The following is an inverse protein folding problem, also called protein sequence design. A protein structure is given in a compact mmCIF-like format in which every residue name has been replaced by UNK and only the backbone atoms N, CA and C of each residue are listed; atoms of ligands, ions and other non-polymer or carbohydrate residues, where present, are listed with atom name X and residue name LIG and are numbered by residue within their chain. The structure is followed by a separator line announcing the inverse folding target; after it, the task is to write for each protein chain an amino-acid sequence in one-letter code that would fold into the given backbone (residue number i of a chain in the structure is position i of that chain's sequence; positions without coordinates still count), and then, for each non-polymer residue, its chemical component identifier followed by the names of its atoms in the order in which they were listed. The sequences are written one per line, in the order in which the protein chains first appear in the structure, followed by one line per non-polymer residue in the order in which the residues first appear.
data_IF_721044359195
#
_entry.id   IF_721044359195
#
_cell.length_a   1.000
_cell.length_b   1.000
_cell.length_c   1.000
_cell.angle_alpha   90.00
_cell.angle_beta   90.00
_cell.angle_gamma   90.00
#
_symmetry.space_group_name_H-M   'P 1'
#
loop_
_entity.id
_entity.type
_entity.pdbx_description
1 polymer ?
#
# COMPACT_ATOMS: atom_id res chain seq x y z
N UNK A 1 -8.01 14.51 -6.97
CA UNK A 1 -7.09 13.59 -6.90
C UNK A 1 -7.33 12.91 -5.18
N UNK A 2 -7.08 11.48 -5.18
CA UNK A 2 -7.18 10.94 -3.71
C UNK A 2 -6.77 11.35 -2.50
N UNK A 3 -6.95 11.59 -1.96
CA UNK A 3 -6.44 12.05 -0.51
C UNK A 3 -5.76 10.95 -0.19
N UNK A 4 -4.30 11.29 0.30
CA UNK A 4 -3.74 10.09 1.21
C UNK A 4 -3.99 9.21 1.88
N UNK A 5 -4.78 10.00 2.70
CA UNK A 5 -5.28 9.11 4.10
C UNK A 5 -6.48 8.40 3.45
N UNK A 6 -6.82 8.82 2.82
CA UNK A 6 -8.31 7.54 2.19
C UNK A 6 -7.82 6.39 1.42
N UNK A 7 -6.60 6.78 0.50
CA UNK A 7 -5.77 5.93 0.04
C UNK A 7 -5.51 5.10 1.50
N UNK A 8 -4.56 5.76 2.51
CA UNK A 8 -4.40 4.40 3.11
C UNK A 8 -5.50 3.51 3.77
N UNK A 9 -6.31 4.10 3.89
CA UNK A 9 -7.34 3.09 5.31
C UNK A 9 -8.60 2.77 4.21
N UNK A 10 -8.63 2.99 2.09
CA UNK A 10 -8.89 2.09 1.57
C UNK A 10 -7.91 0.78 2.00
N UNK A 11 -6.79 1.03 1.27
CA UNK A 11 -5.95 0.04 1.10
C UNK A 11 -6.05 -1.41 2.43
N UNK A 12 -5.96 -0.26 3.65
CA UNK A 12 -6.45 -1.12 4.98
C UNK A 12 -7.85 -2.19 4.85
N UNK A 13 -8.54 -1.11 4.53
CA UNK A 13 -9.90 -2.21 4.39
C UNK A 13 -9.76 -3.48 2.76
N UNK A 14 -9.70 -3.01 2.17
CA UNK A 14 -8.85 -4.32 0.95
C UNK A 14 -8.48 -5.32 1.83
N UNK A 15 -6.73 -5.12 2.12
CA UNK A 15 -6.37 -5.72 2.87
C UNK A 15 -7.26 -6.92 3.56
N UNK A 16 -7.68 -5.98 4.55
CA UNK A 16 -8.34 -6.75 5.89
C UNK A 16 -9.61 -7.78 4.93
N UNK A 17 -10.22 -7.33 4.69
CA UNK A 17 -10.79 -7.98 3.81
C UNK A 17 -10.69 -9.61 2.95
N UNK A 18 -9.46 -9.15 1.89
CA UNK A 18 -8.94 -10.22 1.53
C UNK A 18 -8.23 -11.22 2.62
N UNK A 19 -7.80 -10.71 3.63
CA UNK A 19 -6.92 -11.46 4.68
C UNK A 19 -8.35 -12.44 4.99
N UNK A 20 -9.54 -12.10 5.53
CA UNK A 20 -11.06 -12.61 6.14
C UNK A 20 -11.32 -13.36 5.25
N UNK A 21 -11.12 -13.57 4.12
CA UNK A 21 -11.62 -14.23 3.00
C UNK A 21 -10.74 -15.64 2.58
N UNK A 22 -9.20 -15.15 3.22
CA UNK A 22 -8.61 -16.15 2.77
C UNK A 22 -7.73 -16.51 3.91
N UNK A 23 -8.15 -16.33 4.90
CA UNK A 23 -8.03 -16.42 6.30
C UNK A 23 -6.06 -16.61 6.58
N UNK A 24 -6.13 -14.67 6.76
CA UNK A 24 -4.50 -14.30 6.94
C UNK A 24 -5.65 -13.15 8.05
N UNK A 25 -5.08 -13.12 8.65
CA UNK A 25 -4.95 -13.01 10.31
C UNK A 25 -4.39 -11.39 10.59
N UNK A 26 -3.32 -10.97 10.02
CA UNK A 26 -3.16 -9.72 10.28
C UNK A 26 -2.11 -9.25 9.41
N UNK A 27 -1.78 -8.08 9.29
CA UNK A 27 -1.23 -6.84 8.32
C UNK A 27 0.50 -7.38 8.57
N UNK A 28 0.97 -8.29 9.06
CA UNK A 28 2.21 -8.50 9.11
C UNK A 28 2.51 -8.96 7.67
N UNK A 29 3.58 -8.86 7.15
CA UNK A 29 3.90 -9.48 5.52
C UNK A 29 3.44 -9.14 4.44
N UNK A 30 2.45 -7.92 5.16
CA UNK A 30 1.34 -7.64 4.04
C UNK A 30 1.44 -6.64 3.23
N UNK A 31 3.14 -5.87 3.42
CA UNK A 31 3.67 -4.97 2.86
C UNK A 31 3.80 -4.93 0.79
N UNK A 32 3.68 -6.17 0.45
CA UNK A 32 3.73 -6.18 -0.79
C UNK A 32 2.16 -5.83 -1.26
N UNK A 33 0.99 -6.62 -0.51
CA UNK A 33 -0.47 -6.90 -1.00
C UNK A 33 -0.60 -4.97 -0.82
N UNK A 34 -0.43 -4.26 0.32
CA UNK A 34 -0.54 -2.94 0.39
C UNK A 34 -0.32 -2.36 -0.78
N UNK A 35 1.20 -2.37 -0.99
CA UNK A 35 1.80 -1.59 -1.94
C UNK A 35 1.04 -1.85 -3.42
N UNK A 36 0.72 -3.26 -3.54
CA UNK A 36 -0.01 -3.59 -5.05
C UNK A 36 -1.24 -2.68 -5.13
N UNK A 37 -2.03 -2.63 -4.15
CA UNK A 37 -3.42 -2.14 -3.77
C UNK A 37 -3.50 -0.80 -4.11
N UNK A 38 -2.41 0.18 -3.18
CA UNK A 38 -2.41 1.46 -3.68
C UNK A 38 -1.34 1.56 -5.22
N UNK A 39 -0.80 0.74 -5.50
CA UNK A 39 -0.27 1.40 -6.40
C UNK A 39 -1.35 0.89 -7.71
N UNK A 40 -2.41 -0.17 -7.55
CA UNK A 40 -3.64 -0.62 -8.81
C UNK A 40 -4.37 1.10 -8.38
N UNK A 41 -5.10 0.84 -7.05
CA UNK A 41 -5.86 2.12 -7.21
C UNK A 41 -5.67 3.93 -7.65
N UNK A 42 -4.09 4.07 -7.70
CA UNK A 42 -3.83 4.97 -8.27
C UNK A 42 -3.62 4.73 -9.22
N UNK A 43 -3.19 4.00 -10.42
CA UNK A 43 -2.56 4.10 -11.65
C UNK A 43 -4.47 3.75 -12.61
N UNK A 44 -5.14 3.07 -11.75
CA UNK A 44 -6.83 2.98 -12.61
C UNK A 44 -7.75 3.49 -12.17
N UNK A 45 -7.70 4.27 -11.41
CA UNK A 45 -8.65 5.61 -10.54
C UNK A 45 -8.42 6.57 -10.28
N UNK A 46 -7.02 7.17 -10.69
CA UNK A 46 -6.96 8.64 -10.31
C UNK A 46 -5.86 8.99 -11.61
N UNK A 47 -5.46 10.08 -11.53
CA UNK A 47 -4.64 10.61 -12.91
C UNK A 47 -2.87 10.20 -12.47
N UNK A 48 -2.63 10.07 -11.20
CA UNK A 48 -1.61 10.00 -11.15
C UNK A 48 -0.24 9.27 -11.31
N UNK A 49 0.65 9.60 -12.59
CA UNK A 49 1.42 8.91 -13.35
C UNK A 49 3.16 8.53 -12.49
N UNK A 50 3.54 9.54 -12.06
CA UNK A 50 4.66 9.01 -11.13
C UNK A 50 4.47 8.22 -9.68
N UNK A 51 4.36 7.17 -10.00
CA UNK A 51 3.66 6.24 -9.05
C UNK A 51 4.90 4.89 -9.18
N UNK A 52 5.66 4.28 -8.13
CA UNK A 52 6.38 3.79 -8.04
C UNK A 52 6.52 2.71 -6.51
N UNK A 53 6.67 1.77 -6.71
CA UNK A 53 6.96 0.69 -6.05
C UNK A 53 8.51 0.43 -5.75
N UNK A 54 8.77 0.46 -3.98
CA UNK A 54 10.16 0.46 -3.96
C UNK A 54 10.21 -0.96 -2.73
N UNK A 55 11.07 -1.36 -3.54
CA UNK A 55 11.89 -2.75 -2.23
C UNK A 55 12.93 -2.06 -1.52
N UNK A 56 12.88 -2.41 0.10
CA UNK A 56 14.10 -1.97 0.64
C UNK A 56 14.06 -2.22 2.06
N UNK A 57 14.59 -1.57 2.88
CA UNK A 57 14.44 -1.43 4.78
C UNK A 57 14.05 -0.64 5.03
N UNK A 58 13.06 -0.83 5.88
CA UNK A 58 12.95 0.39 6.93
C UNK A 58 13.34 -0.14 8.48
N UNK A 59 14.40 0.74 8.96
CA UNK A 59 15.18 0.19 10.16
C UNK A 59 15.64 -0.86 10.08
N UNK A 60 16.67 -1.38 9.10
CA UNK A 60 17.24 -2.24 8.45
C UNK A 60 16.13 -3.37 8.77
N UNK A 61 15.00 -3.68 8.54
CA UNK A 61 14.01 -4.65 8.54
C UNK A 61 13.77 -4.71 6.97
N UNK A 62 13.92 -5.92 6.05
CA UNK A 62 12.77 -6.11 4.94
C UNK A 62 11.71 -5.84 4.83
N UNK A 63 11.09 -4.61 3.31
CA UNK A 63 9.79 -3.74 3.36
C UNK A 63 9.79 -3.44 2.32
N UNK A 64 8.32 -3.01 1.79
CA UNK A 64 8.23 -2.77 0.70
C UNK A 64 7.00 -1.15 0.77
N UNK A 65 6.90 -0.73 0.14
CA UNK A 65 6.20 0.89 -0.12
C UNK A 65 6.18 1.86 -0.82
N UNK A 66 5.40 2.25 -1.42
CA UNK A 66 5.44 3.22 -2.71
C UNK A 66 5.74 4.84 -2.37
N UNK A 67 6.02 5.24 -3.42
CA UNK A 67 6.55 6.66 -3.31
C UNK A 67 5.72 7.15 -4.36
N UNK A 68 5.20 8.72 -4.22
CA UNK A 68 4.17 9.04 -5.08
C UNK A 68 4.76 10.47 -4.92
N UNK A 69 5.04 11.29 -6.26
CA UNK A 69 5.76 12.86 -6.71
C UNK A 69 6.66 12.72 -5.86
N UNK A 70 7.59 11.49 -5.17
CA UNK A 70 8.69 11.88 -4.44
C UNK A 70 8.31 11.59 -3.00
N UNK A 71 7.14 11.48 -2.51
CA UNK A 71 6.40 11.31 -0.98
C UNK A 71 6.42 9.89 -0.50
N UNK A 72 7.31 9.07 0.26
CA UNK A 72 6.97 7.74 0.79
C UNK A 72 5.01 7.62 1.47
N UNK A 73 4.64 6.74 1.15
CA UNK A 73 3.02 6.23 1.57
C UNK A 73 3.39 4.80 1.61
N UNK A 74 2.96 4.33 3.26
CA UNK A 74 3.27 3.50 3.26
C UNK A 74 2.27 2.84 4.57
N UNK A 75 1.44 1.66 4.18
CA UNK A 75 -0.13 1.49 5.08
C UNK A 75 0.21 0.52 5.93
N UNK A 76 1.28 -0.20 5.77
CA UNK A 76 2.07 -1.00 6.85
C UNK A 76 2.54 -1.06 7.82
N UNK A 77 3.55 0.47 7.83
CA UNK A 77 4.73 0.40 8.73
C UNK A 77 4.91 -0.03 10.25
N UNK A 78 3.47 0.51 10.72
CA UNK A 78 2.62 -0.15 11.63
C UNK A 78 2.91 -1.13 12.33
N UNK A 79 3.75 -2.24 11.38
CA UNK A 79 4.25 -3.74 11.71
C UNK A 79 5.43 -3.62 12.63
N UNK A 80 5.74 -2.56 12.51
CA UNK A 80 7.36 -2.13 12.83
C UNK A 80 7.12 -2.04 14.18
N UNK A 81 6.42 -0.93 14.50
CA UNK A 81 5.97 -0.65 15.91
C UNK A 81 5.02 0.32 16.18
N UNK A 82 3.94 0.75 17.58
CA UNK A 82 2.72 1.50 17.47
C UNK A 82 3.23 2.31 17.42
N UNK A 83 4.40 3.13 17.62
CA UNK A 83 4.78 4.45 17.40
C UNK A 83 4.72 4.77 15.91
N UNK A 84 4.72 4.25 15.25
CA UNK A 84 4.92 4.52 13.38
C UNK A 84 3.24 4.96 12.78
N UNK A 85 3.28 6.01 12.85
CA UNK A 85 1.64 6.22 11.86
C UNK A 85 1.82 5.91 11.01
N UNK A 86 0.86 5.17 10.46
CA UNK A 86 0.50 4.93 9.07
C UNK A 86 0.47 5.94 8.05
N UNK A 87 -0.33 7.18 8.60
CA UNK A 87 -0.42 8.71 7.87
C UNK A 87 0.60 9.64 7.71
N UNK A 88 1.21 9.40 8.08
CA UNK A 88 2.78 10.04 8.49
C UNK A 88 4.09 9.35 8.44
N UNK A 89 4.15 8.32 6.83
CA UNK A 89 5.83 7.74 6.71
C UNK A 89 6.67 8.72 6.66
N UNK A 90 6.78 9.92 5.86
CA UNK A 90 7.32 10.95 5.49
C UNK A 90 7.75 11.22 7.15
N UNK A 91 8.11 11.26 7.80
CA UNK A 91 8.31 11.71 9.19
C UNK A 91 9.29 10.62 9.26
N UNK A 92 9.15 9.56 8.95
CA UNK A 92 10.40 8.54 9.43
C UNK A 92 11.43 8.20 7.90
N UNK A 93 11.55 8.86 6.88
CA UNK A 93 12.08 8.84 6.00
C UNK A 93 13.01 8.79 5.92
N UNK A 94 14.38 8.94 7.18
CA UNK A 94 15.75 8.59 7.02
C UNK A 94 15.82 6.93 7.70
N UNK A 95 14.90 5.96 7.92
CA UNK A 95 14.44 5.25 8.48
C UNK A 95 14.26 4.07 7.33
N UNK A 96 14.00 4.49 6.05
CA UNK A 96 13.46 4.07 4.49
C UNK A 96 15.23 3.82 3.99
N UNK A 97 15.36 2.74 3.71
CA UNK A 97 16.58 2.87 2.26
C UNK A 97 15.69 2.13 0.91
N UNK A 98 16.06 2.59 -0.06
CA UNK A 98 15.73 1.96 -1.01
C UNK A 98 16.60 1.28 -1.74
N UNK A 99 16.68 0.15 -1.79
CA UNK A 99 17.37 -1.19 -2.91
C UNK A 99 16.68 -1.51 -3.85
N UNK A 100 15.35 -1.27 -4.86
CA UNK A 100 15.44 -1.55 -5.67
C UNK A 100 14.17 -0.84 -6.34
N UNK A 101 13.60 -0.72 -7.27
CA UNK A 101 12.08 -0.28 -7.76
C UNK A 101 11.29 -1.86 -7.89
N UNK A 102 10.54 -2.51 -7.98
CA UNK A 102 10.03 -2.92 -8.60
C UNK A 102 9.28 -2.73 -9.39
N UNK A 103 9.22 -4.03 -10.44
CA UNK A 103 9.48 -3.43 -11.82
C UNK A 103 7.80 -4.53 -11.51
N UNK A 104 6.28 -3.95 -10.54
CA UNK A 104 5.67 -4.34 -10.72
C UNK A 104 4.35 -5.61 -11.31
N UNK A 105 4.97 -5.95 -12.16
CA UNK A 105 3.84 -6.76 -13.09
C UNK A 105 3.88 -8.00 -12.52
N UNK A 106 4.63 -8.98 -11.61
CA UNK A 106 4.55 -9.98 -10.94
C UNK A 106 4.33 -9.98 -9.47
N UNK A 107 5.14 -9.27 -9.05
CA UNK A 107 3.97 -9.44 -7.34
C UNK A 107 2.55 -8.45 -7.36
N UNK A 108 2.60 -7.51 -8.43
CA UNK A 108 0.99 -7.23 -8.85
C UNK A 108 0.18 -8.27 -8.87
N UNK A 109 0.19 -9.22 -9.93
CA UNK A 109 -0.35 -10.47 -10.91
C UNK A 109 -0.37 -11.25 -9.66
N UNK A 110 0.02 -11.49 -8.91
CA UNK A 110 0.01 -12.65 -7.69
C UNK A 110 -1.42 -12.16 -6.23
N UNK A 111 -1.07 -10.68 -6.11
CA UNK A 111 -1.59 -10.31 -5.41
C UNK A 111 -3.49 -10.29 -6.33
N UNK A 112 -3.28 -9.46 -7.30
CA UNK A 112 -4.47 -9.10 -7.81
C UNK A 112 -5.49 -10.36 -8.43
N UNK A 113 -5.20 -11.56 -8.05
CA UNK A 113 -5.82 -13.20 -7.86
C UNK A 113 -6.48 -12.97 -6.61
N UNK A 114 -6.44 -12.20 -5.93
CA UNK A 114 -7.15 -12.55 -4.12
C UNK A 114 -8.08 -10.91 -4.25
N UNK A 115 -7.48 -10.02 -4.49
CA UNK A 115 -8.20 -8.93 -4.69
C UNK A 115 -9.32 -8.64 -5.04
N UNK A 116 -10.20 -8.31 -4.54
CA UNK A 116 -11.80 -8.41 -5.12
C UNK A 116 -11.88 -6.68 -5.91
N UNK A 117 -11.73 -6.73 -6.94
CA UNK A 117 -11.72 -5.49 -7.85
C UNK A 117 -13.42 -4.66 -7.26
N UNK A 118 -14.18 -5.39 -7.28
CA UNK A 118 -15.57 -4.70 -6.88
C UNK A 118 -15.76 -3.86 -5.97
N UNK A 119 -15.11 -4.59 -4.77
CA UNK A 119 -15.06 -4.63 -3.46
C UNK A 119 -14.37 -2.71 -3.67
N UNK A 120 -13.02 -2.86 -4.07
CA UNK A 120 -12.10 -1.45 -4.18
C UNK A 120 -13.41 -0.58 -5.11
N UNK A 121 -14.16 -0.78 -6.06
CA UNK A 121 -15.02 0.14 -6.71
C UNK A 121 -16.13 0.91 -5.77
N UNK A 122 -16.62 -0.22 -4.67
CA UNK A 122 -17.40 0.34 -3.82
C UNK A 122 -16.97 1.03 -3.17
N UNK A 123 -16.15 0.87 -2.13
CA UNK A 123 -15.07 1.63 -0.95
C UNK A 123 -14.92 2.77 -1.63
N UNK A 124 -14.45 3.07 -2.98
CA UNK A 124 -14.02 4.39 -3.46
C UNK A 124 -15.47 5.05 -3.85
N UNK A 125 -16.52 4.37 -4.29
CA UNK A 125 -17.76 5.33 -4.75
C UNK A 125 -18.19 5.65 -3.20
N UNK A 126 -18.12 5.03 -2.25
CA UNK A 126 -18.38 5.59 -0.94
C UNK A 126 -17.85 6.99 -0.54
N UNK A 127 -16.49 7.09 -0.79
CA UNK A 127 -15.58 7.98 -0.77
C UNK A 127 -15.48 9.30 -1.39
N UNK A 128 -16.02 8.92 -2.82
CA UNK A 128 -15.66 9.76 -3.69
C UNK A 128 -17.32 10.59 -4.10
N UNK A 129 -18.22 9.86 -3.93
CA UNK A 129 -19.68 10.26 -4.17
C UNK A 129 -20.29 10.37 -2.58
#
# INVERSE_FOLDING_TARGET
MLNKKFLIDITREVLNHTQNEYLRSDFTDCCEGASAIMYYILTNYTEEKDVHVVNGTFNNFGHEWIVVNGEIIDATVDQFGDDYSIYSSSLYKNLYREESEDDTPLVFDDWMEYIDNFYIVILLNLVLF
#
